data_IF_901536427146
#
_entry.id   IF_901536427146
#
_cell.length_a   1.000
_cell.length_b   1.000
_cell.length_c   1.000
_cell.angle_alpha   90.00
_cell.angle_beta   90.00
_cell.angle_gamma   90.00
#
_symmetry.space_group_name_H-M   'P 1'
#
loop_
_entity.id
_entity.type
_entity.pdbx_description
1 polymer ?
#
# COMPACT_ATOMS: atom_id res chain seq x y z
N UNK A 1 -29.03 4.77 -50.72
CA UNK A 1 -28.52 5.05 -50.04
C UNK A 1 -27.37 4.46 -49.62
N UNK A 2 -25.96 4.80 -49.64
CA UNK A 2 -25.26 4.23 -48.94
C UNK A 2 -24.48 4.67 -47.65
N UNK A 3 -24.96 3.39 -47.25
CA UNK A 3 -25.27 3.52 -45.38
C UNK A 3 -23.99 3.18 -45.16
N UNK A 4 -23.41 4.49 -44.54
CA UNK A 4 -21.79 4.29 -44.57
C UNK A 4 -21.51 2.90 -43.69
N UNK A 5 -20.80 2.16 -44.25
CA UNK A 5 -19.91 1.05 -43.39
C UNK A 5 -18.90 1.55 -41.95
N UNK A 6 -18.17 2.65 -42.10
CA UNK A 6 -17.42 3.37 -41.69
C UNK A 6 -18.23 3.59 -40.26
N UNK A 7 -19.47 3.85 -39.69
CA UNK A 7 -20.08 3.97 -38.56
C UNK A 7 -20.33 2.21 -37.70
N UNK A 8 -20.51 1.66 -38.88
CA UNK A 8 -21.00 0.34 -37.71
C UNK A 8 -19.57 -0.35 -37.63
N UNK A 9 -18.12 0.12 -38.04
CA UNK A 9 -17.15 -0.28 -37.53
C UNK A 9 -16.70 0.49 -36.23
N UNK A 10 -17.22 1.91 -36.48
CA UNK A 10 -16.92 2.91 -35.14
C UNK A 10 -17.32 2.58 -34.17
N UNK A 11 -18.81 2.40 -34.28
CA UNK A 11 -19.91 1.85 -32.88
C UNK A 11 -18.86 0.42 -32.45
N UNK A 12 -18.66 -0.84 -33.27
CA UNK A 12 -17.97 -1.87 -32.61
C UNK A 12 -16.86 -2.13 -32.03
N UNK A 13 -15.78 -0.92 -32.67
CA UNK A 13 -14.70 -0.44 -31.73
C UNK A 13 -14.79 0.06 -30.21
N UNK A 14 -16.12 1.27 -30.90
CA UNK A 14 -16.09 1.74 -29.25
C UNK A 14 -17.26 0.68 -28.44
N UNK A 15 -17.59 -0.10 -28.27
CA UNK A 15 -17.78 -1.32 -27.63
C UNK A 15 -17.42 -2.21 -27.11
N UNK A 16 -16.30 -2.32 -27.91
CA UNK A 16 -14.87 -3.10 -27.28
C UNK A 16 -14.14 -2.01 -26.58
N UNK A 17 -13.73 -0.85 -27.09
CA UNK A 17 -13.19 0.03 -26.09
C UNK A 17 -13.83 0.02 -24.54
N UNK A 18 -14.80 -0.02 -24.68
CA UNK A 18 -15.78 0.61 -23.60
C UNK A 18 -16.23 -1.12 -22.44
N UNK A 19 -16.38 -2.16 -23.56
CA UNK A 19 -16.12 -3.20 -22.58
C UNK A 19 -14.56 -3.43 -21.95
N UNK A 20 -13.62 -2.96 -22.95
CA UNK A 20 -11.93 -3.08 -21.98
C UNK A 20 -11.70 -1.90 -21.16
N UNK A 21 -12.18 -0.69 -21.18
CA UNK A 21 -11.92 0.22 -20.31
C UNK A 21 -12.18 -0.07 -19.13
N UNK A 22 -12.89 -0.87 -18.53
CA UNK A 22 -13.57 -1.08 -17.27
C UNK A 22 -12.47 -2.12 -17.11
N UNK A 23 -11.74 -2.41 -17.81
CA UNK A 23 -10.17 -4.12 -16.98
C UNK A 23 -9.21 -2.87 -16.82
N UNK A 24 -9.12 -1.97 -17.93
CA UNK A 24 -8.08 -0.55 -17.73
C UNK A 24 -7.88 0.29 -16.61
N UNK A 25 -9.10 0.58 -16.17
CA UNK A 25 -9.21 1.40 -14.99
C UNK A 25 -8.96 0.55 -13.85
N UNK A 26 -9.64 -0.58 -13.76
CA UNK A 26 -9.54 -1.02 -12.76
C UNK A 26 -7.81 -2.01 -12.69
N UNK A 27 -7.18 -2.28 -13.71
CA UNK A 27 -5.68 -1.98 -13.96
C UNK A 27 -4.89 -0.78 -13.24
N UNK A 28 -5.27 0.21 -13.73
CA UNK A 28 -4.46 1.58 -12.84
C UNK A 28 -4.92 1.41 -11.84
N UNK A 29 -6.32 1.47 -11.27
CA UNK A 29 -6.39 1.82 -9.93
C UNK A 29 -5.45 0.97 -9.13
N UNK A 30 -5.72 -0.49 -9.26
CA UNK A 30 -4.00 -1.77 -8.73
C UNK A 30 -3.31 -1.08 -8.69
N UNK A 31 -2.50 -0.77 -9.98
CA UNK A 31 -1.19 -0.69 -10.17
C UNK A 31 -0.75 1.25 -9.37
N UNK A 32 -1.60 1.65 -8.74
CA UNK A 32 -1.68 3.12 -8.08
C UNK A 32 -1.71 2.74 -6.63
N UNK A 33 -2.44 1.64 -6.90
CA UNK A 33 -2.65 1.66 -5.09
C UNK A 33 -1.47 0.91 -4.24
N UNK A 34 -0.68 0.01 -5.32
CA UNK A 34 0.26 -0.65 -4.86
C UNK A 34 1.77 0.28 -5.22
N UNK A 35 2.21 0.81 -5.87
CA UNK A 35 2.92 2.21 -6.19
C UNK A 35 2.78 2.99 -4.64
N UNK A 36 1.42 3.36 -4.36
CA UNK A 36 1.27 3.99 -3.10
C UNK A 36 1.91 3.48 -1.71
N UNK A 37 1.47 1.99 -1.44
CA UNK A 37 1.82 1.26 -0.53
C UNK A 37 3.57 1.10 -0.72
N UNK A 38 4.29 0.89 -1.68
CA UNK A 38 5.26 0.88 -2.33
C UNK A 38 6.35 2.26 -2.02
N UNK A 39 5.81 3.52 -2.15
CA UNK A 39 6.32 4.63 -1.87
C UNK A 39 6.51 4.67 0.27
N UNK A 40 5.33 4.49 0.24
CA UNK A 40 4.99 3.97 1.95
C UNK A 40 6.00 3.67 2.17
N UNK A 41 6.75 2.45 1.77
CA UNK A 41 7.52 1.63 2.56
C UNK A 41 9.11 2.16 2.53
N UNK A 42 9.35 2.82 1.53
CA UNK A 42 10.02 3.94 0.88
C UNK A 42 10.33 4.71 2.09
N UNK A 43 9.28 5.44 2.06
CA UNK A 43 9.21 6.54 3.29
C UNK A 43 9.96 5.91 4.39
N UNK A 44 9.25 4.93 5.07
CA UNK A 44 9.93 4.42 5.87
C UNK A 44 11.26 4.03 6.60
N UNK A 45 11.65 3.11 5.50
CA UNK A 45 12.95 2.87 4.94
C UNK A 45 13.81 3.84 5.40
N UNK A 46 13.45 5.60 4.49
CA UNK A 46 14.45 6.72 4.28
C UNK A 46 15.02 7.34 5.75
N UNK A 47 13.36 6.74 6.70
CA UNK A 47 13.32 7.28 8.03
C UNK A 47 14.44 6.41 8.54
N UNK A 48 13.98 5.02 8.73
CA UNK A 48 15.21 4.29 9.52
C UNK A 48 16.53 4.65 9.03
N UNK A 49 16.62 5.02 7.87
CA UNK A 49 18.39 5.12 7.78
C UNK A 49 18.73 6.50 8.12
N UNK A 50 17.76 7.45 8.05
CA UNK A 50 18.08 9.19 8.84
C UNK A 50 18.31 8.69 10.38
N UNK A 51 17.65 8.10 10.95
CA UNK A 51 17.41 7.60 12.25
C UNK A 51 19.01 7.01 12.17
N UNK A 52 19.61 6.05 11.75
CA UNK A 52 20.69 5.20 12.05
C UNK A 52 21.95 6.11 12.01
N UNK A 53 21.97 6.87 11.06
CA UNK A 53 22.93 8.27 10.85
C UNK A 53 22.55 8.80 11.58
N UNK A 54 21.41 9.31 11.98
CA UNK A 54 21.84 10.54 12.91
C UNK A 54 22.05 10.34 14.56
N UNK A 55 21.80 9.13 14.68
CA UNK A 55 21.80 8.49 16.38
C UNK A 55 23.15 8.67 16.61
N UNK A 56 24.02 8.43 15.84
CA UNK A 56 25.59 8.54 16.87
C UNK A 56 25.65 10.28 16.77
N UNK A 57 25.62 10.99 16.28
CA UNK A 57 25.45 12.25 16.53
C UNK A 57 24.53 13.09 17.66
N UNK A 58 23.36 12.78 17.36
CA UNK A 58 22.34 12.85 18.51
C UNK A 58 21.55 12.36 18.63
N UNK A 59 21.32 11.87 19.43
CA UNK A 59 19.66 10.56 19.83
C UNK A 59 18.84 11.62 19.86
N UNK A 60 18.42 13.08 20.34
CA UNK A 60 17.26 13.80 20.65
C UNK A 60 16.93 14.42 19.29
N UNK A 61 18.02 14.42 18.05
CA UNK A 61 17.61 14.75 16.84
C UNK A 61 17.37 13.69 16.11
N UNK A 62 17.77 12.52 16.19
CA UNK A 62 16.65 11.02 16.00
C UNK A 62 15.62 10.71 15.98
N UNK A 63 15.22 10.87 17.71
CA UNK A 63 14.18 11.08 18.42
C UNK A 63 12.96 11.78 18.05
N UNK A 64 13.06 13.04 17.19
CA UNK A 64 12.77 14.16 16.67
C UNK A 64 12.14 13.55 15.15
N UNK A 65 13.29 13.08 14.42
CA UNK A 65 12.77 12.52 13.02
C UNK A 65 11.81 11.36 13.14
N UNK A 66 11.59 10.65 14.20
CA UNK A 66 10.60 9.73 13.92
C UNK A 66 9.07 10.01 13.97
N UNK A 67 9.11 11.03 14.70
CA UNK A 67 7.53 11.89 15.03
C UNK A 67 7.66 12.30 12.89
N UNK A 68 8.58 13.12 12.93
CA UNK A 68 8.55 14.04 11.45
C UNK A 68 8.23 12.56 10.21
N UNK A 69 9.25 11.54 9.88
CA UNK A 69 8.72 10.79 9.46
C UNK A 69 7.53 10.17 9.42
N UNK A 70 6.74 9.77 10.58
CA UNK A 70 5.40 9.53 10.57
C UNK A 70 4.35 10.24 10.16
N UNK A 71 4.71 11.47 10.27
CA UNK A 71 3.61 12.39 9.89
C UNK A 71 3.83 12.75 8.22
N UNK A 72 5.02 12.32 7.79
CA UNK A 72 5.28 12.37 6.00
C UNK A 72 4.12 10.98 5.88
N UNK A 73 4.64 9.86 6.45
CA UNK A 73 4.15 8.63 6.16
C UNK A 73 2.52 8.92 6.16
N UNK A 74 2.12 9.30 7.19
CA UNK A 74 0.43 9.39 7.21
C UNK A 74 -0.06 10.63 6.06
N UNK A 75 0.80 11.52 5.98
CA UNK A 75 -0.20 12.40 5.38
C UNK A 75 0.03 11.60 3.47
N UNK A 76 0.70 11.28 3.49
CA UNK A 76 0.73 10.07 2.22
C UNK A 76 -0.46 9.23 1.94
N UNK A 77 -0.40 8.51 2.73
CA UNK A 77 -1.42 7.14 3.15
C UNK A 77 -2.55 8.23 3.18
N UNK A 78 -2.65 9.22 3.73
CA UNK A 78 -4.40 10.43 3.63
C UNK A 78 -4.60 11.05 2.23
N UNK A 79 -3.61 11.04 1.30
CA UNK A 79 -3.57 11.73 -0.01
C UNK A 79 -4.19 10.38 -0.70
N UNK A 80 -3.70 9.15 -0.52
CA UNK A 80 -4.37 8.16 -1.60
C UNK A 80 -5.61 7.44 -0.73
N UNK A 81 -5.79 7.30 0.36
CA UNK A 81 -6.81 6.52 0.92
C UNK A 81 -7.63 7.57 1.34
N UNK A 82 -7.90 8.53 2.10
CA UNK A 82 -8.44 9.02 2.79
C UNK A 82 -10.10 9.66 2.56
N UNK A 83 -10.24 9.18 1.25
CA UNK A 83 -11.49 8.98 0.43
C UNK A 83 -12.75 7.69 0.80
N UNK A 84 -12.06 6.98 1.27
CA UNK A 84 -12.69 5.25 1.35
C UNK A 84 -12.86 5.25 2.92
N UNK A 85 -14.39 5.74 3.15
CA UNK A 85 -14.62 6.16 4.52
C UNK A 85 -14.75 4.62 5.02
N UNK A 86 -15.02 3.13 4.63
CA UNK A 86 -14.82 2.15 4.90
C UNK A 86 -13.56 1.55 5.26
N UNK A 87 -12.39 2.51 4.78
CA UNK A 87 -11.53 1.89 5.51
C UNK A 87 -10.28 2.48 6.53
N UNK A 88 -11.25 3.56 7.08
CA UNK A 88 -10.67 4.20 8.10
C UNK A 88 -10.03 3.14 9.79
N UNK A 89 -10.69 2.62 9.60
CA UNK A 89 -10.32 1.37 10.67
C UNK A 89 -9.05 0.48 10.79
N UNK A 90 -9.13 0.31 9.18
CA UNK A 90 -7.65 -0.58 8.67
C UNK A 90 -6.52 0.40 8.92
N UNK A 91 -6.76 1.86 8.14
CA UNK A 91 -5.98 2.80 7.78
C UNK A 91 -5.20 3.18 9.41
N UNK A 92 -5.69 3.24 10.20
CA UNK A 92 -5.97 3.72 11.56
C UNK A 92 -4.88 2.47 12.24
N UNK A 93 -5.20 1.40 12.19
CA UNK A 93 -4.65 0.23 12.42
C UNK A 93 -2.96 -0.37 11.67
N UNK A 94 -3.04 0.15 10.39
CA UNK A 94 -1.53 -0.15 9.73
C UNK A 94 -0.97 1.27 10.38
N UNK A 95 -1.25 2.27 10.54
CA UNK A 95 -0.82 3.71 11.40
C UNK A 95 0.03 3.41 12.92
N UNK A 96 -0.77 2.99 13.89
CA UNK A 96 -0.51 2.30 14.90
C UNK A 96 0.61 1.33 14.92
N UNK A 97 1.00 0.13 13.87
CA UNK A 97 1.30 -0.48 14.01
C UNK A 97 2.85 -0.09 13.23
N UNK A 98 2.89 0.66 12.57
CA UNK A 98 3.84 1.72 12.11
C UNK A 98 4.84 2.09 13.06
N UNK A 99 3.64 2.88 13.69
CA UNK A 99 4.42 3.97 15.30
C UNK A 99 4.64 2.78 15.97
N UNK A 100 4.29 2.23 16.59
CA UNK A 100 5.07 0.77 17.63
C UNK A 100 6.18 0.37 17.07
N UNK A 101 6.40 -0.43 15.76
CA UNK A 101 7.50 -0.73 15.04
C UNK A 101 8.32 0.09 14.92
N UNK A 102 8.55 1.62 14.55
CA UNK A 102 9.40 2.34 14.71
C UNK A 102 9.78 2.80 16.00
N UNK A 103 8.89 2.86 17.09
CA UNK A 103 9.38 3.03 18.60
C UNK A 103 9.91 1.86 18.84
N UNK A 104 9.62 0.83 18.90
CA UNK A 104 10.38 -0.70 19.21
C UNK A 104 11.90 -0.61 18.58
N UNK A 105 12.44 0.09 17.09
CA UNK A 105 13.13 -0.16 16.59
C UNK A 105 14.50 1.47 17.33
N UNK A 106 13.70 2.08 17.70
CA UNK A 106 14.46 3.08 18.28
C UNK A 106 14.74 2.80 19.67
N UNK A 107 14.12 2.06 20.22
CA UNK A 107 13.99 1.42 21.93
C UNK A 107 15.40 0.73 21.39
N UNK A 108 15.31 -0.46 20.96
CA UNK A 108 16.24 -1.52 20.53
C UNK A 108 17.58 -1.00 20.09
N UNK A 109 17.45 0.27 19.52
CA UNK A 109 18.77 1.05 19.23
C UNK A 109 19.40 1.32 20.28
N UNK A 110 18.87 1.68 21.54
CA UNK A 110 19.49 2.16 22.63
C UNK A 110 19.59 1.14 23.40
N UNK A 111 18.96 0.26 23.65
CA UNK A 111 19.66 -0.80 24.74
C UNK A 111 20.57 -2.09 24.01
N UNK A 112 20.81 -2.24 22.73
CA UNK A 112 21.46 -2.89 21.88
C UNK A 112 21.89 -1.96 21.10
N UNK A 113 22.57 -1.19 20.86
CA UNK A 113 23.68 -0.66 19.92
C UNK A 113 23.98 -0.96 19.05
N UNK A 114 24.27 -1.11 17.43
CA UNK A 114 24.42 -2.16 16.30
C UNK A 114 25.89 -2.33 16.44
N UNK A 115 26.41 -3.53 16.76
CA UNK A 115 28.10 -3.49 16.37
C UNK A 115 28.56 -4.67 17.14
N UNK A 116 27.75 -4.69 18.75
CA UNK A 116 28.42 -5.34 20.25
C UNK A 116 27.83 -6.66 19.67
N UNK A 117 29.03 -7.66 19.50
CA UNK A 117 28.91 -9.17 19.17
C UNK A 117 28.26 -10.12 20.20
N UNK A 118 28.17 -9.40 21.87
CA UNK A 118 27.60 -9.94 22.66
C UNK A 118 25.99 -10.06 22.98
N UNK A 119 25.72 -9.46 22.10
CA UNK A 119 24.03 -8.73 21.76
C UNK A 119 23.42 -9.62 21.07
N UNK A 120 23.94 -10.11 20.05
CA UNK A 120 23.11 -10.93 18.48
C UNK A 120 22.34 -11.26 18.83
N UNK A 121 22.05 -12.51 19.77
CA UNK A 121 20.98 -13.42 20.20
C UNK A 121 20.17 -12.70 20.48
N UNK A 122 19.69 -11.93 21.48
CA UNK A 122 19.13 -10.78 22.29
C UNK A 122 18.34 -9.78 21.38
N UNK A 123 19.48 -9.27 20.07
CA UNK A 123 18.84 -8.38 19.23
C UNK A 123 18.06 -9.37 17.91
N UNK A 124 18.54 -10.95 17.64
CA UNK A 124 17.86 -11.34 16.54
C UNK A 124 16.15 -11.37 17.78
N UNK A 125 16.33 -12.00 18.67
CA UNK A 125 15.18 -12.31 19.49
C UNK A 125 14.23 -11.08 19.78
N UNK A 126 14.22 -9.87 19.87
CA UNK A 126 13.90 -8.48 19.45
C UNK A 126 13.23 -8.04 18.96
N UNK A 127 14.25 -8.21 17.38
CA UNK A 127 13.61 -7.94 15.93
C UNK A 127 12.27 -8.44 15.64
N UNK A 128 11.88 -9.76 16.66
CA UNK A 128 10.69 -10.57 16.15
C UNK A 128 9.58 -10.04 15.81
N UNK A 129 9.50 -8.77 17.36
CA UNK A 129 8.37 -8.47 17.18
C UNK A 129 8.21 -7.16 16.17
N UNK A 130 9.17 -6.60 15.86
CA UNK A 130 9.39 -5.78 14.47
C UNK A 130 8.86 -6.37 13.24
N UNK A 131 9.33 -7.75 13.27
CA UNK A 131 9.11 -7.96 12.06
C UNK A 131 7.97 -9.09 12.14
N UNK A 132 7.17 -9.36 12.77
CA UNK A 132 5.87 -9.42 12.98
C UNK A 132 4.54 -8.25 13.03
N UNK A 133 4.89 -7.57 13.35
CA UNK A 133 4.48 -6.00 13.65
C UNK A 133 4.29 -5.64 11.80
N UNK A 134 5.28 -5.75 11.24
CA UNK A 134 5.64 -5.23 9.37
C UNK A 134 5.22 -6.55 8.72
N UNK A 135 4.97 -8.03 8.87
CA UNK A 135 4.22 -8.85 8.25
C UNK A 135 2.32 -8.54 8.82
N UNK A 136 2.28 -7.87 9.72
CA UNK A 136 1.06 -8.11 9.76
C UNK A 136 0.39 -6.33 9.13
N UNK A 137 1.33 -5.28 9.21
CA UNK A 137 1.14 -4.19 8.53
C UNK A 137 1.02 -4.91 6.94
N UNK A 138 1.45 -5.62 6.27
CA UNK A 138 1.42 -5.73 5.17
C UNK A 138 0.11 -6.91 4.64
N UNK A 139 0.48 -7.97 5.63
CA UNK A 139 -1.30 -8.42 5.11
C UNK A 139 -2.69 -7.61 5.53
N UNK A 140 -2.56 -6.63 6.32
CA UNK A 140 -3.87 -5.45 6.54
C UNK A 140 -3.52 -5.19 5.17
N UNK A 141 -2.83 -4.27 4.52
CA UNK A 141 -2.42 -3.68 3.71
C UNK A 141 -2.80 -4.34 2.32
N UNK A 142 -2.42 -5.57 2.36
CA UNK A 142 -2.97 -6.54 0.92
C UNK A 142 -4.70 -6.85 1.15
N UNK A 143 -4.88 -6.94 2.29
CA UNK A 143 -6.56 -7.03 2.47
C UNK A 143 -7.46 -5.69 2.25
N UNK A 144 -6.70 -3.94 2.43
CA UNK A 144 -7.20 -3.29 2.32
C UNK A 144 -7.42 -3.32 0.19
N UNK A 145 -6.26 -3.71 -0.08
CA UNK A 145 -6.18 -3.50 -1.47
C UNK A 145 -7.17 -4.32 -1.91
N UNK A 146 -7.21 -5.50 -1.19
CA UNK A 146 -8.45 -6.57 -1.48
C UNK A 146 -9.47 -5.66 -2.07
N UNK A 147 -10.33 -5.03 -1.04
CA UNK A 147 -11.58 -3.85 -0.61
C UNK A 147 -11.58 -3.06 -1.49
N UNK A 148 -10.37 -2.41 -1.93
CA UNK A 148 -10.18 -1.36 -2.79
C UNK A 148 -10.33 -1.63 -4.22
N UNK A 149 -10.46 -2.88 -4.50
CA UNK A 149 -10.73 -3.16 -5.78
C UNK A 149 -12.21 -3.59 -5.85
N UNK A 150 -12.70 -3.03 -6.93
CA UNK A 150 -14.11 -2.72 -7.34
C UNK A 150 -14.06 -4.89 -8.26
N UNK A 151 -15.39 -5.01 -7.58
CA UNK A 151 -15.80 -6.53 -7.74
C UNK A 151 -16.50 -6.47 -9.21
N UNK A 152 -15.51 -6.19 -9.72
CA UNK A 152 -15.67 -6.19 -11.64
C UNK A 152 -16.05 -7.48 -12.41
N UNK A 153 -15.84 -8.52 -11.70
CA UNK A 153 -15.43 -9.30 -12.32
C UNK A 153 -16.36 -11.06 -12.65
N UNK A 154 -17.29 -10.78 -11.51
CA UNK A 154 -18.25 -11.94 -10.66
C UNK A 154 -19.94 -12.09 -11.38
N UNK A 155 -20.08 -10.95 -12.17
CA UNK A 155 -21.78 -11.01 -12.45
C UNK A 155 -22.45 -11.12 -13.99
N UNK A 156 -21.12 -10.86 -15.10
CA UNK A 156 -21.22 -11.04 -16.76
C UNK A 156 -21.18 -11.77 -17.27
N UNK A 157 -21.02 -13.37 -16.80
CA UNK A 157 -21.05 -14.56 -17.19
C UNK A 157 -21.96 -15.24 -16.95
N UNK A 158 -23.35 -14.40 -17.12
CA UNK A 158 -24.84 -14.99 -17.08
C UNK A 158 -25.62 -14.78 -18.31
N UNK A 159 -25.32 -13.56 -19.23
CA UNK A 159 -25.63 -13.18 -20.11
C UNK A 159 -25.59 -13.15 -21.67
N UNK A 160 -24.85 -14.45 -22.06
CA UNK A 160 -25.26 -14.73 -24.03
C UNK A 160 -25.63 -15.79 -23.76
N UNK A 161 -27.08 -16.02 -23.64
CA UNK A 161 -27.93 -16.73 -24.24
C UNK A 161 -29.37 -16.02 -24.38
N UNK A 162 -29.10 -15.82 -26.00
CA UNK A 162 -30.61 -16.02 -27.03
C UNK A 162 -29.88 -15.13 -28.38
N UNK A 163 -30.36 -16.00 -29.26
CA UNK A 163 -30.59 -15.34 -30.43
C UNK A 163 -28.94 -15.48 -31.47
N UNK A 164 -28.96 -16.91 -31.25
CA UNK A 164 -28.49 -17.20 -32.59
C UNK A 164 -29.28 -18.48 -33.49
N UNK A 165 -30.50 -17.88 -33.67
CA UNK A 165 -31.47 -18.98 -34.17
C UNK A 165 -32.47 -18.21 -34.97
N UNK A 166 -32.17 -17.47 -35.73
CA UNK A 166 -33.06 -17.03 -37.16
C UNK A 166 -32.58 -16.27 -37.89
#
# INVERSE_FOLDING_TARGET
GLKDDSDVDFERHLRKFLQEQGAWTSYISHSQACLALAVHRMVVALVYTCIGGIWWCSKLAAYVCVPAGMAVSYVLFMIDFGKARHLGLHCACMFCLEVVATVLTAFLWQYFPPGDARYRLQENASVAPIFAANVLWLWLAASCLQEYLPRTSATNHGGLRSDEDR
#
